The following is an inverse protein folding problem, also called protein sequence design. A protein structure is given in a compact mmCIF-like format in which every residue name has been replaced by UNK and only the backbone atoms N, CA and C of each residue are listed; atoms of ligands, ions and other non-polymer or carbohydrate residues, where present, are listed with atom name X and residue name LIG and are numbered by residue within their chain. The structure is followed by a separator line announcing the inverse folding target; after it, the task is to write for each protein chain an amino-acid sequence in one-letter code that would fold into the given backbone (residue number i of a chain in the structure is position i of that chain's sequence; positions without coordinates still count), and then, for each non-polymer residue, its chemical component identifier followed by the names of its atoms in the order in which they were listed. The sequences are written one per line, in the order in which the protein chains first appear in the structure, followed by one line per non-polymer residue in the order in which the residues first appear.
data_IF_869787225758
#
_entry.id   IF_869787225758
#
_cell.length_a   1.000
_cell.length_b   1.000
_cell.length_c   1.000
_cell.angle_alpha   90.00
_cell.angle_beta   90.00
_cell.angle_gamma   90.00
#
_symmetry.space_group_name_H-M   'P 1'
#
loop_
_entity.id
_entity.type
_entity.pdbx_description
1 polymer ?
#
# COMPACT_ATOMS: atom_id res chain seq x y z
N UNK A 1 19.93 3.02 17.84
CA UNK A 1 20.07 1.42 17.54
C UNK A 1 20.45 0.89 18.47
N UNK A 2 19.99 -0.38 18.69
CA UNK A 2 20.56 -0.82 19.62
C UNK A 2 22.16 -1.59 19.22
N UNK A 3 23.49 -1.58 19.94
CA UNK A 3 24.72 -1.98 19.27
C UNK A 3 24.91 -3.58 19.39
N UNK A 4 25.03 -3.70 18.14
CA UNK A 4 24.93 -5.88 18.46
C UNK A 4 25.73 -6.42 18.71
N UNK A 5 25.05 -7.08 19.61
CA UNK A 5 26.47 -8.34 20.43
C UNK A 5 27.45 -8.81 18.95
N UNK A 6 28.96 -8.65 20.11
CA UNK A 6 29.82 -9.29 19.23
C UNK A 6 29.68 -10.64 18.52
N UNK A 7 30.44 -11.26 17.42
CA UNK A 7 30.03 -12.27 16.63
C UNK A 7 30.30 -13.76 17.79
N UNK A 8 29.85 -14.31 17.89
CA UNK A 8 30.52 -16.24 18.80
C UNK A 8 31.71 -16.30 17.90
N UNK A 9 32.91 -16.70 18.48
CA UNK A 9 34.13 -17.36 18.52
C UNK A 9 34.26 -19.06 18.45
N UNK A 10 33.54 -19.15 19.29
CA UNK A 10 33.45 -20.91 19.55
C UNK A 10 33.12 -21.69 18.82
N UNK A 11 33.60 -23.01 18.21
CA UNK A 11 32.94 -23.89 17.53
C UNK A 11 34.29 -24.28 15.98
N UNK A 12 33.61 -24.94 15.09
CA UNK A 12 34.31 -25.18 13.80
C UNK A 12 33.96 -24.75 12.68
N UNK A 13 34.43 -23.67 12.03
CA UNK A 13 33.76 -22.99 11.22
C UNK A 13 33.23 -24.55 9.97
N UNK A 14 31.93 -24.15 9.23
CA UNK A 14 31.37 -24.98 8.34
C UNK A 14 30.84 -23.98 7.49
N UNK A 15 30.41 -24.27 5.74
CA UNK A 15 30.29 -23.79 4.90
C UNK A 15 28.21 -24.34 5.33
N UNK A 16 27.41 -23.16 5.34
CA UNK A 16 25.94 -22.87 5.14
C UNK A 16 25.21 -22.77 4.33
N UNK A 17 24.68 -23.16 3.29
CA UNK A 17 23.62 -22.81 2.00
C UNK A 17 22.00 -22.25 3.18
N UNK A 18 21.93 -20.70 2.70
CA UNK A 18 20.53 -20.58 3.24
C UNK A 18 19.70 -20.18 2.11
N UNK A 19 18.39 -20.22 2.43
CA UNK A 19 17.93 -19.46 1.52
C UNK A 19 17.21 -18.54 1.47
N UNK A 20 18.53 -17.40 1.80
CA UNK A 20 18.97 -16.01 1.81
C UNK A 20 19.52 -15.30 0.30
N UNK A 21 18.98 -14.79 -0.32
CA UNK A 21 19.16 -13.99 -1.46
C UNK A 21 19.95 -12.26 -1.16
N UNK A 22 21.31 -12.07 -1.64
CA UNK A 22 21.43 -11.10 -1.52
C UNK A 22 20.83 -10.28 -2.60
N UNK A 23 20.04 -9.02 -2.11
CA UNK A 23 19.73 -8.15 -3.45
C UNK A 23 20.48 -6.94 -3.26
N UNK A 24 20.80 -6.67 -4.81
CA UNK A 24 21.61 -5.29 -4.76
C UNK A 24 21.06 -4.49 -5.69
N UNK A 25 21.20 -3.41 -5.41
CA UNK A 25 20.01 -2.56 -6.44
C UNK A 25 21.36 -1.97 -7.18
N UNK A 26 21.12 -1.78 -8.68
CA UNK A 26 22.08 -1.11 -9.72
C UNK A 26 21.98 0.15 -10.06
N UNK A 27 20.99 0.95 -9.49
CA UNK A 27 20.95 2.51 -10.08
C UNK A 27 19.71 3.20 -8.86
N UNK A 28 20.26 4.18 -8.50
CA UNK A 28 19.53 4.41 -7.75
C UNK A 28 17.90 4.59 -7.69
N UNK A 29 16.94 4.21 -6.98
CA UNK A 29 15.49 4.14 -6.93
C UNK A 29 14.64 5.30 -5.94
N UNK A 30 13.69 5.47 -6.94
CA UNK A 30 12.67 6.45 -5.54
C UNK A 30 11.67 5.66 -5.62
N UNK A 31 10.73 6.05 -4.58
CA UNK A 31 9.47 5.49 -4.27
C UNK A 31 8.60 6.22 -3.39
N UNK A 32 7.58 6.86 -4.00
CA UNK A 32 6.64 7.76 -3.51
C UNK A 32 5.70 6.91 -2.63
N UNK A 33 5.08 7.44 -1.65
CA UNK A 33 4.27 6.64 -0.43
C UNK A 33 3.19 7.86 -0.44
N UNK A 34 2.23 7.07 -0.61
CA UNK A 34 0.68 7.39 -0.26
C UNK A 34 -0.04 6.66 0.87
N UNK A 35 -0.56 7.78 1.51
CA UNK A 35 -1.51 6.65 2.59
C UNK A 35 -2.80 6.45 2.17
N UNK A 36 -3.98 5.56 2.40
CA UNK A 36 -5.03 4.86 1.70
C UNK A 36 -6.09 4.59 3.07
N UNK A 37 -7.15 5.75 3.07
CA UNK A 37 -8.40 5.29 3.65
C UNK A 37 -9.68 4.65 2.54
N UNK A 38 -10.11 3.64 2.82
CA UNK A 38 -11.11 2.86 1.84
C UNK A 38 -12.36 2.48 3.02
N UNK A 39 -13.53 3.32 2.61
CA UNK A 39 -14.50 3.38 3.18
C UNK A 39 -16.03 3.43 2.42
N UNK A 40 -16.87 2.93 3.35
CA UNK A 40 -18.23 2.75 2.71
C UNK A 40 -19.30 3.59 3.30
N UNK A 41 -20.03 4.19 3.27
CA UNK A 41 -21.63 5.11 3.73
C UNK A 41 -22.91 4.26 3.67
N UNK A 42 -23.78 3.36 4.54
CA UNK A 42 -24.91 2.33 4.40
C UNK A 42 -26.02 3.29 4.51
N UNK A 43 -26.55 3.76 3.57
CA UNK A 43 -27.80 4.58 3.58
C UNK A 43 -28.88 3.94 4.58
N UNK A 44 -29.36 2.67 4.39
CA UNK A 44 -30.06 2.84 5.80
C UNK A 44 -29.59 2.26 6.88
N UNK A 45 -28.80 3.13 7.65
CA UNK A 45 -28.14 3.44 9.31
C UNK A 45 -27.04 4.15 9.31
N UNK A 46 -27.09 5.07 8.48
CA UNK A 46 -25.87 6.19 8.56
C UNK A 46 -24.71 5.68 9.33
N UNK A 47 -24.24 4.39 8.95
CA UNK A 47 -23.10 3.66 9.15
C UNK A 47 -21.65 3.86 8.22
N UNK A 48 -21.01 4.34 8.59
CA UNK A 48 -20.07 3.94 7.91
C UNK A 48 -19.05 2.73 7.98
N UNK A 49 -18.31 1.85 7.19
CA UNK A 49 -17.71 0.61 7.45
C UNK A 49 -16.52 1.00 6.41
N UNK A 50 -15.09 1.16 7.59
CA UNK A 50 -13.96 1.22 6.91
C UNK A 50 -13.97 -0.46 7.07
N UNK A 51 -13.25 -0.40 5.47
CA UNK A 51 -12.26 -1.44 4.71
C UNK A 51 -10.72 -1.44 5.44
N UNK A 52 -10.57 -0.33 5.46
CA UNK A 52 -8.84 -0.06 6.01
C UNK A 52 -8.61 0.04 7.52
N UNK A 53 -7.89 -0.55 8.12
CA UNK A 53 -7.75 -0.64 9.51
C UNK A 53 -7.47 0.58 10.14
N UNK A 54 -8.12 1.51 11.47
CA UNK A 54 -7.67 2.71 11.99
C UNK A 54 -7.53 2.19 13.41
N UNK A 55 -7.74 1.29 13.87
CA UNK A 55 -7.99 0.88 14.89
C UNK A 55 -8.27 -0.62 15.50
N UNK A 56 -7.92 -0.67 16.73
CA UNK A 56 -8.01 -2.27 17.42
C UNK A 56 -9.55 -2.75 17.73
N UNK A 57 -10.71 -1.82 17.45
CA UNK A 57 -12.48 -1.49 17.83
C UNK A 57 -12.76 -2.45 16.14
N UNK A 58 -11.67 -1.85 15.05
CA UNK A 58 -12.62 -2.46 13.70
C UNK A 58 -13.02 -3.80 13.28
N UNK A 59 -12.92 -4.49 14.12
CA UNK A 59 -12.87 -5.64 14.08
C UNK A 59 -14.19 -6.80 12.91
N UNK A 60 -14.58 -5.91 12.34
CA UNK A 60 -16.71 -6.19 11.78
C UNK A 60 -16.07 -6.85 10.63
N UNK A 61 -15.03 -6.40 9.63
CA UNK A 61 -14.47 -7.08 8.23
C UNK A 61 -14.49 -8.12 8.45
N UNK A 62 -15.23 -9.40 7.62
CA UNK A 62 -14.18 -10.51 7.10
C UNK A 62 -13.62 -10.16 5.85
N UNK A 63 -12.26 -10.76 6.09
CA UNK A 63 -11.36 -10.82 4.82
C UNK A 63 -11.11 -9.43 4.40
N UNK A 64 -10.48 -8.33 5.27
CA UNK A 64 -10.11 -7.12 4.65
C UNK A 64 -9.52 -7.05 3.47
N UNK A 65 -8.61 -7.51 3.49
CA UNK A 65 -6.67 -7.27 2.76
C UNK A 65 -7.55 -8.39 1.30
N UNK A 66 -8.52 -8.69 0.82
CA UNK A 66 -8.95 -9.11 -0.10
C UNK A 66 -9.80 -8.12 -0.92
N UNK A 67 -10.85 -7.70 0.23
CA UNK A 67 -11.83 -7.00 -0.20
C UNK A 67 -11.31 -5.34 -0.55
N UNK A 68 -9.98 -4.74 0.31
CA UNK A 68 -9.31 -3.87 -0.12
C UNK A 68 -8.59 -3.86 -1.25
N UNK A 69 -7.93 -5.28 -1.44
CA UNK A 69 -7.23 -5.59 -2.95
C UNK A 69 -8.17 -5.57 -4.17
N UNK A 70 -9.36 -5.93 -4.01
CA UNK A 70 -10.70 -5.84 -5.07
C UNK A 70 -10.79 -4.21 -5.24
N UNK A 71 -11.10 -3.44 -4.31
CA UNK A 71 -11.88 -1.88 -4.51
C UNK A 71 -10.70 -1.49 -5.09
N UNK A 72 -8.88 -1.69 -4.67
CA UNK A 72 -8.12 -0.77 -5.61
C UNK A 72 -7.87 -1.41 -6.89
N UNK A 73 -7.69 -2.50 -7.29
CA UNK A 73 -7.88 -3.28 -8.51
C UNK A 73 -9.24 -2.75 -9.77
N UNK A 74 -10.35 -2.13 -8.66
CA UNK A 74 -11.79 -1.40 -9.58
C UNK A 74 -11.60 0.00 -9.34
N UNK A 75 -10.48 0.74 -8.53
CA UNK A 75 -10.10 1.88 -8.90
C UNK A 75 -8.97 2.84 -9.68
N UNK A 76 -7.94 1.77 -9.42
CA UNK A 76 -6.88 1.61 -10.73
C UNK A 76 -7.40 1.35 -12.11
N UNK A 77 -8.37 0.68 -12.14
CA UNK A 77 -8.67 0.22 -13.33
C UNK A 77 -9.51 1.72 -13.91
N UNK A 78 -10.73 2.05 -13.38
CA UNK A 78 -11.21 3.37 -13.71
C UNK A 78 -10.32 4.10 -13.88
N UNK A 79 -10.04 4.46 -13.04
CA UNK A 79 -9.04 5.98 -12.41
C UNK A 79 -7.23 5.80 -13.41
N UNK A 80 -7.61 5.28 -14.47
CA UNK A 80 -6.18 5.01 -15.69
C UNK A 80 -5.48 6.38 -15.26
N UNK A 81 -5.98 7.52 -15.96
CA UNK A 81 -5.43 8.62 -15.71
C UNK A 81 -4.35 9.29 -14.70
N UNK A 82 -4.97 9.03 -13.49
CA UNK A 82 -4.05 9.27 -11.87
C UNK A 82 -3.10 8.42 -11.48
N UNK A 83 -3.64 6.66 -12.06
CA UNK A 83 -2.75 5.18 -11.78
C UNK A 83 -1.57 5.34 -12.93
N UNK A 84 -1.94 5.57 -13.43
CA UNK A 84 -0.73 5.79 -14.75
C UNK A 84 -0.66 4.12 -15.68
N UNK A 85 0.70 4.18 -14.58
CA UNK A 85 1.30 2.65 -14.95
C UNK A 85 0.89 1.71 -13.79
N UNK A 86 -0.17 0.83 -14.00
CA UNK A 86 -0.30 -0.36 -12.57
C UNK A 86 1.14 -1.31 -12.34
N UNK A 87 1.99 -1.41 -12.84
CA UNK A 87 2.89 -2.18 -12.62
C UNK A 87 4.02 -2.02 -11.73
N UNK A 88 3.86 0.00 -11.70
CA UNK A 88 4.06 0.50 -10.67
C UNK A 88 3.61 0.81 -9.10
N UNK A 89 2.85 0.37 -9.08
CA UNK A 89 1.85 0.24 -7.43
C UNK A 89 1.89 -0.88 -7.03
N UNK A 90 2.37 -0.62 -5.64
CA UNK A 90 2.39 -2.02 -4.46
C UNK A 90 1.78 -1.24 -3.46
N UNK A 91 0.51 -1.76 -3.34
CA UNK A 91 -0.41 -1.95 -2.28
C UNK A 91 -0.30 -3.05 -1.50
N UNK A 92 -0.34 -2.45 0.15
CA UNK A 92 -0.20 -3.28 0.84
C UNK A 92 -1.71 -4.22 1.31
N UNK A 93 -2.75 -4.41 0.71
CA UNK A 93 -4.03 -4.44 0.86
C UNK A 93 -4.37 -3.85 2.25
N UNK A 94 -4.17 -3.00 2.80
CA UNK A 94 -4.69 -2.11 3.26
C UNK A 94 -4.27 -0.41 3.82
N UNK A 95 -3.48 0.01 4.69
CA UNK A 95 -3.35 1.44 4.28
C UNK A 95 -2.31 2.33 3.45
N UNK A 96 -1.41 1.15 2.96
CA UNK A 96 -0.38 2.12 2.16
C UNK A 96 -0.25 1.90 1.19
N UNK A 97 0.16 2.50 0.32
CA UNK A 97 0.22 2.48 -1.37
C UNK A 97 1.99 2.85 -1.67
N UNK A 98 2.91 2.22 -2.23
CA UNK A 98 4.29 2.76 -2.93
C UNK A 98 3.62 2.85 -4.49
N UNK A 99 4.65 3.84 -4.76
CA UNK A 99 4.35 4.10 -6.53
C UNK A 99 5.91 3.66 -6.68
N UNK A 100 6.41 4.09 -7.82
CA UNK A 100 7.63 3.91 -8.93
C UNK A 100 7.56 5.29 -9.21
N UNK A 101 6.36 6.03 -9.69
CA UNK A 101 5.97 7.46 -9.92
C UNK A 101 5.39 8.34 -8.99
N UNK A 102 6.00 9.55 -8.91
CA UNK A 102 5.14 10.35 -8.03
C UNK A 102 3.37 10.57 -8.74
N UNK A 103 2.61 10.01 -8.22
CA UNK A 103 1.39 10.53 -8.50
C UNK A 103 0.42 11.73 -8.55
N UNK A 104 1.72 12.41 -7.88
CA UNK A 104 1.02 13.93 -6.90
C UNK A 104 1.65 15.01 -8.13
N UNK A 105 2.85 14.65 -8.88
CA UNK A 105 3.78 15.24 -9.34
C UNK A 105 3.48 17.08 -9.81
N UNK A 106 2.43 17.02 -10.37
CA UNK A 106 1.67 18.25 -11.17
C UNK A 106 0.24 18.60 -10.64
N UNK A 107 0.07 18.37 -9.44
CA UNK A 107 -1.11 17.85 -8.37
C UNK A 107 -0.98 18.88 -7.30
N UNK A 108 -1.75 19.66 -6.10
CA UNK A 108 -1.71 19.82 -4.80
C UNK A 108 -1.55 18.83 -4.32
N UNK A 109 -0.44 18.46 -3.45
CA UNK A 109 -0.08 17.82 -2.73
C UNK A 109 -1.46 17.18 -1.80
N UNK A 110 -2.65 17.83 -1.71
CA UNK A 110 -3.63 17.04 -0.87
C UNK A 110 -4.67 15.87 -1.41
N UNK A 111 -5.24 15.34 -0.35
CA UNK A 111 -5.88 14.20 -0.25
C UNK A 111 -6.86 14.14 -1.80
N UNK A 112 -6.84 12.87 -2.31
CA UNK A 112 -7.47 13.17 -3.60
C UNK A 112 -8.99 11.60 -3.30
N UNK A 113 -9.91 12.14 -3.16
CA UNK A 113 -10.74 11.13 -3.52
C UNK A 113 -11.45 10.41 -4.98
N UNK A 114 -11.78 9.39 -4.40
CA UNK A 114 -12.25 8.27 -5.77
C UNK A 114 -13.60 7.35 -5.31
N UNK A 115 -14.64 7.58 -6.25
CA UNK A 115 -16.07 6.97 -5.98
C UNK A 115 -16.01 6.05 -6.95
N UNK A 116 -16.36 4.56 -6.41
CA UNK A 116 -16.70 3.52 -7.25
C UNK A 116 -17.81 2.80 -6.85
N UNK A 117 -18.69 2.25 -7.62
CA UNK A 117 -19.57 1.26 -6.96
C UNK A 117 -18.97 -0.36 -6.37
N UNK A 118 -19.73 -0.78 -5.90
CA UNK A 118 -19.48 -1.83 -5.18
C UNK A 118 -19.44 -3.06 -6.09
N UNK A 119 -19.94 -2.14 -6.99
CA UNK A 119 -20.63 -3.80 -8.23
C UNK A 119 -19.47 -3.35 -9.37
N UNK A 120 -18.73 -2.55 -9.02
CA UNK A 120 -17.46 -2.29 -10.17
C UNK A 120 -16.34 -2.95 -9.95
N UNK A 121 -15.95 -3.80 -8.65
CA UNK A 121 -15.37 -4.62 -7.85
C UNK A 121 -15.50 -5.83 -8.59
N UNK A 122 -16.34 -6.31 -9.44
CA UNK A 122 -16.61 -8.04 -9.92
C UNK A 122 -16.63 -8.89 -8.82
N UNK A 123 -17.26 -8.53 -7.51
CA UNK A 123 -17.51 -9.73 -6.35
C UNK A 123 -18.64 -9.27 -5.70
N UNK A 124 -19.37 -10.75 -5.38
CA UNK A 124 -20.66 -10.28 -4.72
C UNK A 124 -20.33 -9.64 -3.21
N UNK A 125 -19.21 -9.90 -2.46
CA UNK A 125 -18.83 -9.24 -1.25
C UNK A 125 -18.84 -8.09 -1.12
N UNK A 126 -19.09 -7.21 -2.25
CA UNK A 126 -19.09 -5.74 -2.36
C UNK A 126 -20.27 -4.70 -2.59
N UNK A 127 -20.72 -5.64 -3.78
CA UNK A 127 -22.28 -5.85 -4.85
C UNK A 127 -23.24 -4.83 -3.86
N UNK A 128 -23.18 -5.27 -2.34
CA UNK A 128 -24.31 -4.52 -1.55
C UNK A 128 -23.61 -2.63 -1.48
N UNK A 129 -22.76 -2.72 -1.78
CA UNK A 129 -22.35 -1.46 -1.61
C UNK A 129 -22.31 -0.06 -2.69
N UNK A 130 -23.40 0.82 -2.60
CA UNK A 130 -23.68 1.38 -3.82
C UNK A 130 -22.77 3.01 -4.06
N UNK A 131 -21.22 3.15 -2.89
CA UNK A 131 -20.78 4.24 -3.06
C UNK A 131 -19.46 3.53 -2.05
N UNK A 132 -18.34 3.78 -2.64
CA UNK A 132 -16.99 3.14 -1.92
C UNK A 132 -16.12 4.21 -2.06
N UNK A 133 -15.85 4.96 -1.18
CA UNK A 133 -15.11 6.17 -1.59
C UNK A 133 -13.40 5.65 -0.94
N UNK A 134 -12.45 5.86 -2.30
CA UNK A 134 -10.93 5.52 -1.70
C UNK A 134 -10.36 6.84 -1.72
N UNK A 135 -9.86 7.33 -0.74
CA UNK A 135 -8.83 8.19 -0.07
C UNK A 135 -7.51 8.12 -0.46
N UNK A 136 -6.89 9.05 -1.04
CA UNK A 136 -5.48 8.78 -1.14
C UNK A 136 -5.28 10.16 -0.73
N UNK A 137 -3.59 9.83 0.38
CA UNK A 137 -2.87 11.38 -0.08
C UNK A 137 -1.59 10.82 -0.07
N UNK A 138 -0.51 12.26 -0.53
CA UNK A 138 0.65 12.26 0.18
C UNK A 138 1.22 12.08 1.65
N UNK A 139 2.11 10.66 1.94
CA UNK A 139 2.75 11.55 3.42
C UNK A 139 3.02 12.34 3.83
N UNK A 140 3.01 13.01 4.58
CA UNK A 140 3.78 14.34 5.17
C UNK A 140 5.22 14.32 5.41
N UNK A 141 5.68 12.84 6.28
CA UNK A 141 6.63 12.68 6.38
C UNK A 141 7.11 11.37 5.41
N UNK A 142 8.35 11.60 4.68
CA UNK A 142 9.03 10.28 3.89
C UNK A 142 8.15 10.41 2.30
N UNK A 143 8.01 11.26 1.82
CA UNK A 143 6.98 10.90 0.94
C UNK A 143 7.62 10.40 -0.13
N UNK A 144 8.92 10.87 -0.03
CA UNK A 144 9.80 9.84 -1.61
C UNK A 144 10.73 9.59 -0.94
N UNK A 145 10.83 8.25 -0.51
CA UNK A 145 11.79 6.95 -0.35
C UNK A 145 12.98 6.85 -1.24
N UNK A 146 14.02 7.27 -1.08
CA UNK A 146 15.26 6.97 -2.01
C UNK A 146 16.34 5.88 -1.66
N UNK A 147 15.96 4.64 -2.28
CA UNK A 147 17.43 4.01 -2.56
C UNK A 147 18.43 4.06 -2.95
N UNK A 148 19.60 4.03 -2.86
CA UNK A 148 21.11 4.63 -3.26
C UNK A 148 21.36 3.63 -3.18
N UNK A 149 22.28 3.09 -4.48
CA UNK A 149 22.80 1.74 -4.08
C UNK A 149 24.72 2.08 -3.39
N UNK A 150 24.57 1.02 -2.84
CA UNK A 150 26.08 1.33 -1.92
C UNK A 150 26.74 0.66 -2.95
N UNK A 151 27.74 1.40 -3.69
CA UNK A 151 29.10 1.39 -4.68
C UNK A 151 30.20 0.49 -3.64
N UNK A 152 30.63 -0.58 -3.29
CA UNK A 152 31.51 -0.72 -3.19
C UNK A 152 33.15 -0.53 -3.15
N UNK A 153 33.54 0.06 -2.06
CA UNK A 153 34.67 1.19 -2.12
C UNK A 153 35.90 -0.01 -2.14
#
# INVERSE_FOLDING_TARGET
MAENAPAGTLGQPFKIQTNAFGVKLKKEMHFWRYDLMIYAEILSGKKTVFFTKKGREDYTVMNRNFKCKLIFDAVVRINKDFFEEPSMLWYDGQSILYSGMDLFRNRDKSAMKFHISGRDCRHECLKGFETITFDIAPVKEDYCVSFIPVFDL
#
